data_IF_628558040926
#
_entry.id   IF_628558040926
#
_cell.length_a   1.000
_cell.length_b   1.000
_cell.length_c   1.000
_cell.angle_alpha   90.00
_cell.angle_beta   90.00
_cell.angle_gamma   90.00
#
_symmetry.space_group_name_H-M   'P 1'
#
loop_
_entity.id
_entity.type
_entity.pdbx_description
1 polymer ?
#
# COMPACT_ATOMS: atom_id res chain seq x y z
N UNK A 1 18.08 16.94 14.30
CA UNK A 1 16.96 16.21 15.00
C UNK A 1 15.25 16.29 14.81
N UNK A 2 15.26 16.11 13.18
CA UNK A 2 13.34 16.87 12.48
C UNK A 2 12.64 15.27 12.70
N UNK A 3 13.52 14.41 13.06
CA UNK A 3 12.99 12.81 12.44
C UNK A 3 11.81 12.24 13.39
N UNK A 4 12.02 12.92 14.64
CA UNK A 4 11.50 12.38 15.59
C UNK A 4 10.08 12.56 16.48
N UNK A 5 9.71 14.14 15.82
CA UNK A 5 8.37 14.60 15.97
C UNK A 5 7.31 15.21 14.99
N UNK A 6 8.24 15.16 13.74
CA UNK A 6 7.28 15.05 12.42
C UNK A 6 7.70 14.22 11.44
N UNK A 7 8.28 12.63 12.14
CA UNK A 7 8.71 11.60 11.35
C UNK A 7 7.67 10.46 11.01
N UNK A 8 6.97 10.42 11.89
CA UNK A 8 5.72 9.63 11.71
C UNK A 8 4.55 10.28 10.91
N UNK A 9 4.34 11.29 11.48
CA UNK A 9 3.13 12.19 10.31
C UNK A 9 3.35 12.11 9.06
N UNK A 10 4.52 12.06 8.65
CA UNK A 10 5.02 12.41 7.22
C UNK A 10 4.97 10.90 6.44
N UNK A 11 5.65 10.18 7.11
CA UNK A 11 5.57 8.90 6.94
C UNK A 11 3.87 7.97 6.73
N UNK A 12 3.66 8.31 7.85
CA UNK A 12 2.13 8.18 7.41
C UNK A 12 1.45 8.70 6.26
N UNK A 13 1.58 9.84 6.10
CA UNK A 13 1.23 10.71 5.02
C UNK A 13 1.70 9.99 3.42
N UNK A 14 3.14 10.02 3.62
CA UNK A 14 3.60 9.19 2.18
C UNK A 14 2.91 7.74 2.22
N UNK A 15 2.94 7.30 2.77
CA UNK A 15 2.12 5.46 2.95
C UNK A 15 0.83 5.78 2.56
N UNK A 16 0.25 6.80 3.08
CA UNK A 16 -1.36 6.86 2.79
C UNK A 16 -1.33 6.57 1.38
N UNK A 17 -0.86 7.91 0.42
CA UNK A 17 -0.67 7.84 -1.00
C UNK A 17 -0.01 6.45 -1.78
N UNK A 18 1.09 6.08 -1.31
CA UNK A 18 1.70 4.41 -1.71
C UNK A 18 -0.13 3.57 -1.38
N UNK A 19 -0.60 3.79 -0.63
CA UNK A 19 -1.65 2.74 -0.07
C UNK A 19 -2.71 2.63 -1.60
N UNK A 20 -3.18 4.60 -1.63
CA UNK A 20 -4.30 4.55 -2.74
C UNK A 20 -3.66 4.40 -3.46
N UNK A 21 -2.69 4.34 -4.15
CA UNK A 21 -2.12 4.21 -5.84
C UNK A 21 -1.83 3.07 -5.60
N UNK A 22 -1.47 2.07 -4.77
CA UNK A 22 -1.62 0.11 -4.36
C UNK A 22 -3.21 0.10 -4.96
N UNK A 23 -4.11 0.71 -4.29
CA UNK A 23 -5.96 0.02 -4.48
C UNK A 23 -5.96 0.50 -6.26
N UNK A 24 -5.50 1.32 -6.51
CA UNK A 24 -5.71 2.00 -8.03
C UNK A 24 -5.30 0.66 -9.25
N UNK A 25 -4.06 0.62 -8.90
CA UNK A 25 -3.11 -0.50 -10.11
C UNK A 25 -3.87 -1.52 -9.77
N UNK A 26 -4.36 -2.14 -8.71
CA UNK A 26 -4.95 -3.37 -8.12
C UNK A 26 -6.43 -3.69 -8.97
N UNK A 27 -6.78 -2.71 -8.70
CA UNK A 27 -8.26 -2.82 -9.61
C UNK A 27 -8.03 -2.24 -10.71
N UNK A 28 -6.89 -2.13 -11.53
CA UNK A 28 -7.37 -1.55 -12.89
C UNK A 28 -7.05 -2.97 -13.63
N UNK A 29 -7.74 -3.50 -14.82
CA UNK A 29 -7.63 -5.02 -15.12
C UNK A 29 -6.23 -5.17 -16.11
N UNK A 30 -6.04 -4.23 -16.55
CA UNK A 30 -4.86 -4.25 -17.85
C UNK A 30 -3.64 -4.75 -16.30
N UNK A 31 -3.71 -4.66 -15.35
CA UNK A 31 -2.66 -4.97 -13.75
C UNK A 31 -3.01 -6.41 -13.59
N UNK A 32 -3.82 -6.97 -13.69
CA UNK A 32 -4.49 -8.56 -13.08
C UNK A 32 -2.83 -9.89 -13.20
N UNK A 33 -2.17 -8.76 -14.40
CA UNK A 33 -1.13 -10.37 -14.57
C UNK A 33 -0.28 -10.05 -14.14
N UNK A 34 0.12 -8.68 -12.97
CA UNK A 34 0.96 -8.32 -12.06
C UNK A 34 0.67 -9.24 -10.73
N UNK A 35 1.65 -9.49 -9.35
CA UNK A 35 1.58 -10.06 -8.95
C UNK A 35 1.24 -8.52 -8.02
N UNK A 36 0.59 -8.91 -6.39
CA UNK A 36 0.50 -8.04 -6.01
C UNK A 36 1.31 -7.08 -4.95
N UNK A 37 2.50 -8.39 -4.92
CA UNK A 37 4.21 -7.29 -4.43
C UNK A 37 4.54 -6.20 -5.62
N UNK A 38 4.60 -7.11 -6.43
CA UNK A 38 4.89 -6.18 -8.19
C UNK A 38 4.06 -4.90 -7.43
N UNK A 39 2.82 -4.82 -7.77
CA UNK A 39 2.16 -3.64 -7.62
C UNK A 39 2.17 -2.22 -6.37
N UNK A 40 2.69 -3.42 -5.25
CA UNK A 40 3.27 -2.88 -4.32
C UNK A 40 4.39 -2.04 -4.32
N UNK A 41 5.28 -2.62 -5.14
CA UNK A 41 6.43 -1.76 -5.48
C UNK A 41 6.36 -0.63 -6.42
N UNK A 42 5.49 -0.92 -7.26
CA UNK A 42 5.11 0.16 -8.71
C UNK A 42 4.21 1.25 -7.45
N UNK A 43 3.73 1.16 -6.42
CA UNK A 43 3.39 1.93 -5.58
C UNK A 43 4.23 2.67 -4.32
N UNK A 44 5.86 2.33 -4.50
CA UNK A 44 6.75 2.91 -3.93
C UNK A 44 7.04 2.35 -2.29
N UNK A 45 6.56 1.26 -2.41
CA UNK A 45 7.15 0.46 -1.03
C UNK A 45 8.13 0.14 -1.69
N UNK A 46 9.27 -0.02 -0.92
CA UNK A 46 10.81 -0.74 -0.64
C UNK A 46 10.77 -1.99 -0.01
N UNK A 47 9.39 -2.80 0.79
CA UNK A 47 9.80 -3.65 1.08
C UNK A 47 8.00 -4.50 1.18
N UNK A 48 8.30 -5.78 1.03
CA UNK A 48 7.06 -7.05 1.21
C UNK A 48 6.41 -6.19 2.65
N UNK A 49 7.02 -5.99 3.69
CA UNK A 49 6.73 -6.57 5.31
C UNK A 49 6.34 -4.56 5.38
N UNK A 50 6.80 -4.10 5.21
CA UNK A 50 6.64 -1.95 4.70
C UNK A 50 4.64 -2.41 4.88
N UNK A 51 4.69 -2.71 3.07
CA UNK A 51 3.49 -2.91 2.32
C UNK A 51 2.77 -3.53 3.43
N UNK A 52 2.71 -5.09 3.66
CA UNK A 52 1.90 -5.49 4.62
C UNK A 52 1.50 -4.57 5.77
N UNK A 53 2.23 -4.13 6.15
CA UNK A 53 2.18 -3.30 7.90
C UNK A 53 1.59 -2.24 7.61
N UNK A 54 1.61 -1.17 6.66
CA UNK A 54 0.60 0.07 6.64
C UNK A 54 -0.61 -0.35 5.89
N UNK A 55 -1.00 -1.19 4.82
CA UNK A 55 -1.78 -1.55 4.22
C UNK A 55 -2.90 -2.24 5.69
N UNK A 56 -2.33 -3.16 6.22
CA UNK A 56 -3.83 -3.39 7.21
C UNK A 56 -3.76 -2.68 8.24
N UNK A 57 -2.90 -1.97 8.77
CA UNK A 57 -3.22 -0.61 9.82
C UNK A 57 -3.82 0.49 9.01
N UNK A 58 -4.25 0.59 7.87
CA UNK A 58 -5.08 1.83 6.76
C UNK A 58 -6.04 1.33 6.92
N UNK A 59 -6.54 0.27 5.93
CA UNK A 59 -7.65 -0.91 5.15
C UNK A 59 -8.27 -1.76 6.27
N UNK A 60 -7.97 -2.37 7.52
CA UNK A 60 -7.73 -3.12 8.09
C UNK A 60 -8.12 -4.50 7.90
N UNK A 61 -7.77 -4.77 6.21
CA UNK A 61 -7.54 -6.53 5.85
C UNK A 61 -6.39 -6.54 5.39
N UNK A 62 -6.07 -7.79 4.44
CA UNK A 62 -5.02 -8.04 3.89
C UNK A 62 -5.30 -7.38 2.07
N UNK A 63 -4.22 -6.99 1.40
CA UNK A 63 -4.56 -6.78 0.53
C UNK A 63 -5.10 -8.13 -0.46
N UNK A 64 -5.11 -9.41 -0.40
CA UNK A 64 -6.07 -10.05 -0.90
C UNK A 64 -7.13 -10.16 -0.39
N UNK A 65 -7.68 -10.01 0.22
CA UNK A 65 -8.96 -10.15 1.73
C UNK A 65 -9.97 -8.61 0.97
N UNK A 66 -9.01 -7.62 0.61
CA UNK A 66 -9.48 -6.35 0.09
C UNK A 66 -9.92 -6.42 -1.29
N UNK A 67 -9.17 -7.18 -2.24
CA UNK A 67 -9.39 -7.51 -3.74
C UNK A 67 -10.70 -8.73 -3.85
N UNK A 68 -10.69 -9.82 -2.86
CA UNK A 68 -11.74 -10.75 -3.00
C UNK A 68 -13.42 -9.69 -2.61
N UNK A 69 -13.05 -8.71 -1.76
CA UNK A 69 -13.85 -7.93 -1.40
C UNK A 69 -14.52 -6.81 -2.48
N UNK A 70 -14.29 -6.49 -3.76
CA UNK A 70 -14.83 -5.38 -5.14
C UNK A 70 -14.78 -6.44 -5.68
N UNK A 71 -14.97 -7.97 -6.04
CA UNK A 71 -15.91 -8.58 -6.92
C UNK A 71 -16.96 -9.25 -6.26
#
# INVERSE_FOLDING_TARGET
LLNESIGKNFTDFINHYRIETFKELATEPKNAHISLIGLAYDSGFNSKTAFNTYFKKEVGLTPKEFLKNLQ
#
